data_IF_209595734975
#
_entry.id   IF_209595734975
#
_cell.length_a   1.000
_cell.length_b   1.000
_cell.length_c   1.000
_cell.angle_alpha   90.00
_cell.angle_beta   90.00
_cell.angle_gamma   90.00
#
_symmetry.space_group_name_H-M   'P 1'
#
loop_
_entity.id
_entity.type
_entity.pdbx_description
1 polymer ?
#
# COMPACT_ATOMS: atom_id res chain seq x y z
N UNK A 1 -12.48 -27.33 25.21
CA UNK A 1 -11.61 -27.74 23.71
C UNK A 1 -11.02 -26.40 23.83
N UNK A 2 -9.62 -25.93 23.66
CA UNK A 2 -9.15 -24.78 23.58
C UNK A 2 -9.00 -24.64 22.23
N UNK A 3 -9.93 -23.13 21.50
CA UNK A 3 -9.81 -22.86 20.23
C UNK A 3 -7.51 -22.27 19.89
N UNK A 4 -6.83 -22.89 19.43
CA UNK A 4 -5.48 -22.67 18.84
C UNK A 4 -5.46 -21.40 18.77
N UNK A 5 -4.52 -20.20 18.96
CA UNK A 5 -4.70 -18.78 18.71
C UNK A 5 -4.63 -18.67 17.51
N UNK A 6 -5.43 -18.54 16.46
CA UNK A 6 -4.85 -18.17 14.81
C UNK A 6 -4.38 -16.77 14.98
N UNK A 7 -3.10 -17.29 14.20
CA UNK A 7 -2.15 -15.77 13.94
C UNK A 7 -2.85 -15.04 13.06
N UNK A 8 -2.79 -13.80 13.15
CA UNK A 8 -4.12 -12.40 12.41
C UNK A 8 -2.96 -12.63 10.94
N UNK A 9 -1.82 -12.69 10.73
CA UNK A 9 -0.71 -12.59 9.62
C UNK A 9 -1.32 -13.84 8.56
N UNK A 10 -1.50 -14.69 9.28
CA UNK A 10 -1.84 -15.85 8.31
C UNK A 10 -3.49 -15.77 7.76
N UNK A 11 -4.17 -14.84 8.18
CA UNK A 11 -5.59 -14.24 7.76
C UNK A 11 -5.49 -14.01 6.12
N UNK A 12 -6.25 -14.40 5.24
CA UNK A 12 -6.59 -13.79 4.31
C UNK A 12 -7.08 -12.26 4.55
N UNK A 13 -6.12 -11.13 3.85
CA UNK A 13 -6.78 -9.77 4.02
C UNK A 13 -8.05 -9.10 4.79
N UNK A 14 -8.94 -9.83 4.12
CA UNK A 14 -10.25 -9.45 4.35
C UNK A 14 -10.62 -10.10 5.69
N UNK A 15 -10.30 -10.61 6.11
CA UNK A 15 -10.49 -11.45 7.60
C UNK A 15 -9.53 -10.80 9.21
N UNK A 16 -8.36 -9.95 8.20
CA UNK A 16 -7.75 -9.80 9.04
C UNK A 16 -8.35 -8.18 9.70
N UNK A 17 -8.10 -8.27 11.19
CA UNK A 17 -8.53 -7.11 11.55
C UNK A 17 -7.46 -5.71 10.93
N UNK A 18 -8.32 -4.33 10.83
CA UNK A 18 -7.81 -3.27 10.26
C UNK A 18 -6.46 -2.98 11.43
N UNK A 19 -5.43 -2.44 10.62
CA UNK A 19 -4.24 -2.49 11.49
C UNK A 19 -4.53 -0.81 11.90
N UNK A 20 -3.58 -0.94 13.39
CA UNK A 20 -3.81 0.18 14.16
C UNK A 20 -3.16 1.36 13.14
N UNK A 21 -3.85 2.62 13.38
CA UNK A 21 -3.16 3.82 12.69
C UNK A 21 -4.26 4.41 12.18
N UNK A 22 -3.62 6.11 11.53
CA UNK A 22 -3.66 6.06 10.01
C UNK A 22 -4.17 6.32 8.93
N UNK A 23 -4.85 6.12 7.77
CA UNK A 23 -4.29 5.87 6.46
C UNK A 23 -3.29 7.12 6.24
N UNK A 24 -2.07 7.04 5.56
CA UNK A 24 -1.48 8.30 5.07
C UNK A 24 -1.70 7.83 3.54
N UNK A 25 -1.48 9.15 3.16
CA UNK A 25 -1.78 9.57 1.46
C UNK A 25 -0.30 9.44 0.76
N UNK A 26 -0.68 8.97 -0.18
CA UNK A 26 1.16 8.84 -0.33
C UNK A 26 1.32 10.65 -1.45
N UNK A 27 2.50 10.98 -1.04
CA UNK A 27 3.22 12.00 -1.37
C UNK A 27 3.40 12.18 -3.18
N UNK A 28 3.13 13.32 -3.88
CA UNK A 28 3.30 13.89 -5.19
C UNK A 28 4.32 12.75 -5.88
N UNK A 29 5.63 12.43 -5.48
CA UNK A 29 6.35 11.46 -5.84
C UNK A 29 6.13 10.24 -6.40
N UNK A 30 5.83 9.91 -5.13
CA UNK A 30 5.04 8.61 -4.97
C UNK A 30 3.50 8.09 -6.05
N UNK A 31 3.30 9.20 -5.97
CA UNK A 31 1.68 9.01 -6.93
C UNK A 31 2.39 9.18 -8.64
N UNK A 32 3.27 10.11 -8.34
CA UNK A 32 4.34 9.75 -10.25
C UNK A 32 5.15 8.44 -10.48
N UNK A 33 5.61 8.04 -9.78
CA UNK A 33 6.08 6.82 -10.16
C UNK A 33 5.34 5.73 -9.69
N UNK A 34 3.97 5.66 -9.11
CA UNK A 34 2.85 4.54 -9.28
C UNK A 34 2.18 4.63 -10.73
N UNK A 35 2.03 5.67 -11.30
CA UNK A 35 1.38 5.94 -11.91
C UNK A 35 2.28 5.77 -13.72
N UNK A 36 3.80 6.35 -14.01
CA UNK A 36 4.96 5.71 -15.02
C UNK A 36 4.78 4.11 -14.83
N UNK A 37 4.91 3.62 -13.46
CA UNK A 37 4.65 1.84 -13.36
C UNK A 37 3.61 1.21 -14.20
N UNK A 38 2.51 1.72 -13.53
CA UNK A 38 1.43 1.49 -14.41
C UNK A 38 1.41 1.38 -15.73
N UNK A 39 1.45 2.47 -16.34
CA UNK A 39 1.36 3.15 -17.50
C UNK A 39 2.56 1.67 -18.59
N UNK A 40 3.65 1.70 -17.80
CA UNK A 40 4.45 0.77 -18.40
C UNK A 40 3.89 -0.89 -18.47
N UNK A 41 3.51 -0.67 -17.30
CA UNK A 41 3.10 -2.44 -17.23
C UNK A 41 0.92 -2.46 -18.14
N UNK A 42 0.93 -1.26 -18.79
CA UNK A 42 -0.35 -1.51 -19.19
C UNK A 42 -1.79 -1.43 -18.77
N UNK A 43 -1.41 -1.29 -17.36
CA UNK A 43 -2.12 -1.02 -16.54
C UNK A 43 -3.31 -0.11 -15.90
N UNK A 44 -4.33 -0.12 -15.66
CA UNK A 44 -5.16 1.34 -15.54
C UNK A 44 -4.83 1.76 -13.84
N UNK A 45 -4.23 3.29 -14.05
CA UNK A 45 -4.39 3.69 -12.68
C UNK A 45 -5.52 4.84 -12.54
N UNK A 46 -6.14 5.42 -11.26
CA UNK A 46 -5.23 4.63 -10.01
C UNK A 46 -5.81 3.18 -10.01
N UNK A 47 -4.25 2.47 -9.40
CA UNK A 47 -5.12 0.78 -8.58
C UNK A 47 -3.65 0.69 -8.11
N UNK A 48 -4.09 -0.40 -6.71
CA UNK A 48 -3.33 -0.68 -5.32
C UNK A 48 -1.94 -1.10 -5.60
N UNK A 49 -1.81 -2.25 -6.42
CA UNK A 49 -0.36 -2.72 -6.08
C UNK A 49 0.52 -1.49 -6.77
N UNK A 50 0.47 -1.11 -7.99
CA UNK A 50 1.28 0.22 -7.85
C UNK A 50 1.57 1.35 -6.93
N UNK A 51 0.62 1.81 -6.24
CA UNK A 51 0.13 2.36 -5.10
C UNK A 51 0.61 1.89 -3.85
N UNK A 52 0.57 0.52 -3.73
CA UNK A 52 1.70 -0.43 -2.67
C UNK A 52 3.24 -0.28 -3.08
N UNK A 53 3.22 -0.54 -4.50
CA UNK A 53 5.25 -0.49 -4.70
C UNK A 53 5.33 1.15 -4.38
N UNK A 54 4.71 2.17 -4.66
CA UNK A 54 5.54 3.43 -4.55
C UNK A 54 5.29 3.80 -3.24
N UNK A 55 4.73 3.51 -2.46
CA UNK A 55 4.03 3.59 -0.86
C UNK A 55 6.07 2.94 -0.27
N UNK A 56 6.37 1.72 -0.57
CA UNK A 56 7.54 0.83 -0.13
C UNK A 56 8.85 1.23 -0.74
N UNK A 57 9.21 1.59 -1.69
CA UNK A 57 10.07 1.61 -2.48
C UNK A 57 10.11 2.97 -3.01
N UNK A 58 9.52 4.04 -3.41
CA UNK A 58 9.83 5.49 -3.66
C UNK A 58 9.71 6.41 -2.23
N UNK A 59 11.05 7.04 -1.82
CA UNK A 59 11.39 8.13 -1.13
C UNK A 59 9.98 8.67 -0.92
N UNK A 60 9.61 9.30 0.34
CA UNK A 60 8.41 10.52 0.16
C UNK A 60 9.95 11.59 0.01
N UNK A 61 9.59 12.27 -0.55
CA UNK A 61 9.94 13.64 -0.94
C UNK A 61 9.67 14.87 0.33
N UNK A 62 10.24 15.02 0.99
CA UNK A 62 9.57 16.48 2.04
C UNK A 62 9.43 17.36 1.12
N UNK A 63 7.90 17.63 1.39
CA UNK A 63 7.18 19.03 1.17
C UNK A 63 7.67 19.83 2.13
N UNK A 64 9.13 20.64 1.46
CA UNK A 64 9.68 21.55 1.90
C UNK A 64 9.70 22.65 0.95
N UNK A 65 8.76 23.69 1.27
CA UNK A 65 8.89 24.83 0.68
C UNK A 65 7.38 25.36 1.41
#
# INVERSE_FOLDING_TARGET
MGHKPVDPGKLPPWKRRQPPGKSRPLTANQKAAAQQRAGQASRRYPNLVDNMWAAKHVAPEDEST
#
